data_IF_550670166460
#
_entry.id   IF_550670166460
#
_cell.length_a   1.000
_cell.length_b   1.000
_cell.length_c   1.000
_cell.angle_alpha   90.00
_cell.angle_beta   90.00
_cell.angle_gamma   90.00
#
_symmetry.space_group_name_H-M   'P 1'
#
loop_
_entity.id
_entity.type
_entity.pdbx_description
1 polymer ?
2 water ?
#
# COMPACT_ATOMS: atom_id res chain seq x y z
N UNK A 1 10.73 -12.51 10.01
CA UNK A 1 10.57 -13.13 8.64
C UNK A 1 10.60 -12.21 7.40
N UNK A 2 9.69 -11.26 7.27
CA UNK A 2 9.78 -10.26 6.19
C UNK A 2 11.11 -9.41 6.23
N UNK A 3 11.57 -9.06 7.43
CA UNK A 3 12.85 -8.36 7.69
C UNK A 3 14.03 -9.15 7.17
N UNK A 4 13.82 -10.45 7.03
CA UNK A 4 14.79 -11.30 6.39
C UNK A 4 14.86 -11.08 4.89
N UNK A 5 13.74 -10.73 4.24
CA UNK A 5 13.78 -10.41 2.79
C UNK A 5 14.05 -8.94 2.55
N UNK A 6 13.40 -8.07 3.31
CA UNK A 6 13.57 -6.63 3.16
C UNK A 6 14.40 -6.08 4.34
N UNK A 7 15.65 -5.72 4.09
CA UNK A 7 16.48 -5.16 5.13
C UNK A 7 16.28 -3.68 5.34
N UNK A 8 16.91 -3.19 6.39
CA UNK A 8 16.98 -1.74 6.69
C UNK A 8 17.57 -0.93 5.52
N UNK A 9 18.66 -1.44 4.97
CA UNK A 9 19.34 -0.87 3.85
C UNK A 9 18.45 -0.87 2.58
N UNK A 10 17.81 -2.00 2.28
CA UNK A 10 16.91 -2.01 1.15
C UNK A 10 15.78 -0.94 1.29
N UNK A 11 15.22 -0.81 2.50
CA UNK A 11 14.17 0.16 2.80
C UNK A 11 14.63 1.63 2.69
N UNK A 12 15.83 1.92 3.18
CA UNK A 12 16.41 3.25 3.02
C UNK A 12 16.70 3.58 1.55
N UNK A 13 17.03 2.57 0.75
CA UNK A 13 17.11 2.81 -0.68
C UNK A 13 15.78 3.34 -1.26
N UNK A 14 14.67 2.67 -0.95
CA UNK A 14 13.37 3.10 -1.42
C UNK A 14 13.00 4.50 -0.86
N UNK A 15 13.19 4.72 0.45
CA UNK A 15 12.77 5.94 1.14
C UNK A 15 13.62 7.16 0.83
N UNK A 16 14.90 6.91 0.52
CA UNK A 16 15.90 7.96 0.50
C UNK A 16 15.82 8.82 -0.75
N UNK A 17 15.15 8.32 -1.77
CA UNK A 17 15.02 9.06 -3.01
C UNK A 17 14.06 10.23 -2.92
N UNK A 18 13.18 10.22 -1.91
CA UNK A 18 12.22 11.27 -1.70
C UNK A 18 12.93 12.61 -1.35
N UNK A 19 12.40 13.71 -1.88
CA UNK A 19 12.94 15.03 -1.54
C UNK A 19 12.78 15.29 -0.04
N UNK A 20 13.74 15.98 0.54
CA UNK A 20 13.74 16.19 1.97
C UNK A 20 12.51 17.01 2.42
N UNK A 21 11.99 17.88 1.54
CA UNK A 21 10.70 18.56 1.80
C UNK A 21 9.37 17.68 1.74
N UNK A 22 9.48 16.39 1.39
CA UNK A 22 8.34 15.46 1.37
C UNK A 22 7.88 15.20 2.79
N UNK A 23 6.58 15.25 3.01
CA UNK A 23 6.05 15.00 4.36
C UNK A 23 6.33 13.55 4.75
N UNK A 24 6.38 12.65 3.77
CA UNK A 24 6.65 11.22 4.07
C UNK A 24 8.04 10.91 4.63
N UNK A 25 8.95 11.86 4.45
CA UNK A 25 10.37 11.59 4.65
C UNK A 25 10.66 11.58 6.16
N UNK A 26 10.92 10.39 6.72
CA UNK A 26 11.05 10.27 8.18
C UNK A 26 9.76 9.88 8.87
N UNK A 27 8.67 9.86 8.10
CA UNK A 27 7.41 9.30 8.57
C UNK A 27 7.29 7.83 8.10
N UNK A 28 7.54 7.55 6.82
CA UNK A 28 7.52 6.16 6.40
C UNK A 28 8.88 5.54 6.75
N UNK A 29 8.89 4.67 7.75
CA UNK A 29 10.13 4.17 8.38
C UNK A 29 10.12 2.64 8.35
N UNK A 30 11.30 2.03 8.46
CA UNK A 30 11.45 0.56 8.42
C UNK A 30 10.76 -0.11 9.60
N UNK A 31 10.85 0.53 10.75
CA UNK A 31 10.26 0.08 12.03
C UNK A 31 8.74 -0.08 11.92
N UNK A 32 8.11 0.95 11.34
CA UNK A 32 6.70 0.98 11.12
C UNK A 32 6.29 -0.11 10.12
N UNK A 33 6.99 -0.16 9.00
CA UNK A 33 6.80 -1.22 8.03
C UNK A 33 6.92 -2.67 8.60
N UNK A 34 7.99 -2.96 9.35
CA UNK A 34 8.16 -4.34 9.92
C UNK A 34 7.04 -4.70 10.90
N UNK A 35 6.74 -3.77 11.80
CA UNK A 35 5.64 -3.93 12.73
C UNK A 35 4.35 -4.27 11.97
N UNK A 36 4.00 -3.45 10.95
CA UNK A 36 2.80 -3.73 10.15
C UNK A 36 2.84 -5.08 9.43
N UNK A 37 3.96 -5.41 8.77
CA UNK A 37 4.11 -6.68 8.06
C UNK A 37 3.85 -7.91 8.98
N UNK A 38 4.44 -7.85 10.20
CA UNK A 38 4.34 -8.97 11.13
C UNK A 38 2.94 -9.15 11.68
N UNK A 39 2.09 -8.12 11.58
CA UNK A 39 0.75 -8.16 12.20
C UNK A 39 -0.32 -8.84 11.33
N UNK A 40 0.03 -9.15 10.07
CA UNK A 40 -0.85 -9.85 9.13
C UNK A 40 -0.19 -11.12 8.64
N UNK A 41 -0.54 -12.22 9.29
CA UNK A 41 0.00 -13.56 9.00
C UNK A 41 -0.06 -13.91 7.52
N UNK A 42 1.04 -14.39 6.95
CA UNK A 42 1.08 -14.76 5.51
C UNK A 42 1.62 -13.69 4.57
N UNK A 43 1.67 -12.46 5.05
CA UNK A 43 2.11 -11.35 4.23
C UNK A 43 3.62 -11.41 4.00
N UNK A 44 4.00 -11.64 2.73
CA UNK A 44 5.42 -11.85 2.35
C UNK A 44 6.10 -13.03 3.04
N UNK A 45 5.30 -13.93 3.62
CA UNK A 45 5.79 -15.18 4.20
C UNK A 45 5.10 -16.41 3.57
N UNK A 46 4.37 -16.19 2.46
CA UNK A 46 3.67 -17.28 1.74
C UNK A 46 4.47 -17.75 0.52
N UNK A 47 4.71 -19.07 0.44
CA UNK A 47 5.34 -19.67 -0.75
C UNK A 47 6.87 -19.75 -0.73
N UNK A 48 7.45 -19.99 -1.91
CA UNK A 48 8.89 -20.11 -2.04
C UNK A 48 9.51 -18.73 -1.84
N UNK A 49 10.84 -18.68 -1.78
CA UNK A 49 11.54 -17.43 -1.69
C UNK A 49 11.23 -16.43 -2.84
N UNK A 50 11.20 -16.89 -4.09
CA UNK A 50 10.83 -16.05 -5.23
C UNK A 50 9.41 -15.49 -5.09
N UNK A 51 8.51 -16.26 -4.47
CA UNK A 51 7.09 -15.81 -4.32
C UNK A 51 7.03 -14.74 -3.25
N UNK A 52 7.82 -14.91 -2.20
CA UNK A 52 7.82 -13.97 -1.11
C UNK A 52 8.40 -12.65 -1.59
N UNK A 53 9.48 -12.72 -2.38
CA UNK A 53 10.17 -11.56 -2.90
C UNK A 53 9.27 -10.83 -3.86
N UNK A 54 8.54 -11.57 -4.70
CA UNK A 54 7.60 -10.96 -5.66
C UNK A 54 6.38 -10.31 -4.99
N UNK A 55 5.92 -10.88 -3.86
CA UNK A 55 4.81 -10.27 -3.15
C UNK A 55 5.26 -8.95 -2.50
N UNK A 56 6.44 -8.99 -1.87
CA UNK A 56 7.04 -7.76 -1.30
C UNK A 56 7.33 -6.69 -2.32
N UNK A 57 7.89 -7.09 -3.46
CA UNK A 57 8.12 -6.17 -4.55
C UNK A 57 6.82 -5.52 -5.07
N UNK A 58 5.80 -6.37 -5.26
CA UNK A 58 4.47 -5.91 -5.66
C UNK A 58 3.85 -4.94 -4.65
N UNK A 59 3.91 -5.26 -3.37
CA UNK A 59 3.51 -4.32 -2.31
C UNK A 59 4.24 -2.98 -2.44
N UNK A 60 5.58 -2.98 -2.40
CA UNK A 60 6.36 -1.74 -2.49
C UNK A 60 6.18 -0.93 -3.80
N UNK A 61 6.01 -1.62 -4.92
CA UNK A 61 5.79 -0.96 -6.21
C UNK A 61 4.48 -0.18 -6.17
N UNK A 62 3.43 -0.85 -5.68
CA UNK A 62 2.14 -0.17 -5.49
C UNK A 62 2.17 1.08 -4.56
N UNK A 63 2.78 0.90 -3.40
CA UNK A 63 3.02 1.97 -2.44
C UNK A 63 3.83 3.16 -3.03
N UNK A 64 4.93 2.85 -3.71
CA UNK A 64 5.79 3.87 -4.30
C UNK A 64 5.00 4.63 -5.32
N UNK A 65 4.23 3.91 -6.10
CA UNK A 65 3.34 4.59 -7.04
C UNK A 65 2.38 5.60 -6.37
N UNK A 66 1.65 5.17 -5.33
CA UNK A 66 0.63 5.99 -4.70
C UNK A 66 1.11 7.09 -3.74
N UNK A 67 2.36 7.03 -3.29
CA UNK A 67 2.95 8.04 -2.46
C UNK A 67 3.99 8.90 -3.21
N UNK A 68 4.16 8.73 -4.52
CA UNK A 68 5.22 9.43 -5.27
C UNK A 68 6.64 9.11 -4.79
N UNK A 69 6.88 7.84 -4.45
CA UNK A 69 8.20 7.41 -3.96
C UNK A 69 8.41 7.62 -2.47
N UNK A 70 7.35 7.32 -1.70
CA UNK A 70 7.35 7.53 -0.23
C UNK A 70 7.55 9.02 0.11
N UNK A 71 6.93 9.84 -0.73
CA UNK A 71 6.97 11.27 -0.57
C UNK A 71 5.72 11.78 0.15
N UNK A 72 4.53 11.26 -0.17
CA UNK A 72 3.26 11.85 0.28
C UNK A 72 2.57 11.03 1.33
N UNK A 73 2.08 11.67 2.40
CA UNK A 73 1.23 10.99 3.37
C UNK A 73 -0.23 11.20 2.95
N UNK A 74 -0.58 12.43 2.56
CA UNK A 74 -1.95 12.87 2.29
C UNK A 74 -2.19 13.04 0.82
N UNK A 75 -3.34 12.55 0.38
CA UNK A 75 -3.85 12.87 -0.93
C UNK A 75 -3.69 14.37 -1.22
N UNK A 76 -3.26 14.74 -2.42
CA UNK A 76 -3.20 16.19 -2.72
C UNK A 76 -4.55 16.80 -3.14
N UNK A 77 -4.82 17.97 -2.56
CA UNK A 77 -6.01 18.74 -2.86
C UNK A 77 -7.18 17.73 -3.10
N UNK A 78 -7.58 16.96 -2.04
CA UNK A 78 -8.69 16.03 -2.24
C UNK A 78 -9.89 16.88 -2.68
N UNK A 79 -10.60 16.47 -3.73
CA UNK A 79 -11.75 17.27 -4.22
C UNK A 79 -13.04 17.11 -3.38
N UNK A 80 -13.06 16.11 -2.46
CA UNK A 80 -14.25 15.75 -1.70
C UNK A 80 -13.82 15.17 -0.35
N UNK A 81 -14.80 14.96 0.54
CA UNK A 81 -14.57 14.44 1.91
C UNK A 81 -14.54 12.91 1.96
N UNK A 82 -14.90 12.27 0.83
CA UNK A 82 -14.94 10.81 0.63
C UNK A 82 -15.87 10.18 1.67
N UNK A 83 -17.04 10.82 1.81
CA UNK A 83 -18.11 10.37 2.66
C UNK A 83 -19.20 9.77 1.78
N UNK A 84 -19.39 8.46 1.86
CA UNK A 84 -20.56 7.83 1.27
C UNK A 84 -21.48 7.45 2.41
N UNK A 85 -22.67 8.02 2.35
CA UNK A 85 -23.70 7.90 3.37
C UNK A 85 -24.05 6.44 3.74
N UNK A 86 -23.99 6.12 5.04
CA UNK A 86 -24.04 4.73 5.48
C UNK A 86 -24.58 4.54 6.92
N UNK A 87 -25.36 3.48 7.12
CA UNK A 87 -25.77 3.05 8.46
C UNK A 87 -24.73 2.18 9.19
N UNK A 88 -23.84 1.53 8.44
CA UNK A 88 -22.88 0.63 9.06
C UNK A 88 -21.66 1.42 9.46
N UNK A 89 -21.29 2.40 8.64
CA UNK A 89 -20.06 3.12 8.82
C UNK A 89 -20.36 4.60 8.69
N UNK A 90 -21.09 5.18 9.65
CA UNK A 90 -21.56 6.55 9.40
C UNK A 90 -20.41 7.58 9.32
N UNK A 91 -20.48 8.53 8.39
CA UNK A 91 -19.48 9.60 8.36
C UNK A 91 -19.57 10.48 9.56
N UNK A 92 -18.43 10.96 10.04
CA UNK A 92 -18.38 11.93 11.13
C UNK A 92 -18.33 13.32 10.51
N UNK A 93 -19.28 14.14 10.90
CA UNK A 93 -19.39 15.47 10.37
C UNK A 93 -18.07 16.22 10.61
N UNK A 94 -17.57 16.90 9.57
CA UNK A 94 -16.30 17.62 9.66
C UNK A 94 -15.05 16.84 9.26
N UNK A 95 -15.17 15.53 9.04
CA UNK A 95 -13.98 14.68 8.81
C UNK A 95 -13.87 14.38 7.35
N UNK A 96 -12.61 14.20 6.93
CA UNK A 96 -12.31 13.80 5.56
C UNK A 96 -11.68 12.39 5.55
N UNK A 97 -12.16 11.57 4.61
CA UNK A 97 -11.69 10.22 4.36
C UNK A 97 -10.88 10.15 3.03
N UNK A 98 -10.16 11.22 2.78
CA UNK A 98 -9.24 11.34 1.67
C UNK A 98 -8.06 10.42 1.96
N UNK A 99 -7.31 10.10 0.91
CA UNK A 99 -6.26 9.07 0.91
C UNK A 99 -5.17 9.44 1.88
N UNK A 100 -4.77 8.44 2.68
CA UNK A 100 -3.70 8.60 3.67
C UNK A 100 -2.88 7.31 3.71
N UNK A 101 -1.56 7.47 3.89
CA UNK A 101 -0.67 6.29 4.05
C UNK A 101 -0.17 5.68 2.76
N UNK A 102 0.62 4.59 2.87
CA UNK A 102 1.32 3.94 1.77
C UNK A 102 0.39 3.49 0.60
N UNK A 103 -0.84 3.10 0.90
CA UNK A 103 -1.77 2.68 -0.18
C UNK A 103 -2.99 3.58 -0.23
N UNK A 104 -2.87 4.77 0.36
CA UNK A 104 -3.90 5.83 0.20
C UNK A 104 -5.31 5.37 0.57
N UNK A 105 -5.43 4.81 1.78
CA UNK A 105 -6.73 4.46 2.33
C UNK A 105 -7.78 5.60 2.17
N UNK A 106 -8.91 5.29 1.53
CA UNK A 106 -9.91 6.29 1.15
C UNK A 106 -11.29 5.77 1.50
N UNK A 107 -12.21 6.69 1.86
CA UNK A 107 -13.68 6.45 2.14
C UNK A 107 -14.00 5.99 3.56
N UNK A 108 -15.07 6.56 4.15
CA UNK A 108 -15.55 6.20 5.51
C UNK A 108 -15.68 4.68 5.72
N UNK A 109 -16.30 3.97 4.77
CA UNK A 109 -16.42 2.51 4.90
C UNK A 109 -15.10 1.72 5.04
N UNK A 110 -14.07 2.18 4.36
CA UNK A 110 -12.76 1.54 4.49
C UNK A 110 -12.05 1.93 5.78
N UNK A 111 -12.14 3.21 6.15
CA UNK A 111 -11.52 3.65 7.41
C UNK A 111 -12.19 2.98 8.62
N UNK A 112 -13.54 2.84 8.55
CA UNK A 112 -14.27 2.17 9.61
C UNK A 112 -13.73 0.74 9.76
N UNK A 113 -13.74 -0.03 8.66
CA UNK A 113 -13.29 -1.41 8.69
C UNK A 113 -11.81 -1.54 9.09
N UNK A 114 -10.95 -0.66 8.54
CA UNK A 114 -9.54 -0.62 8.95
C UNK A 114 -9.34 -0.37 10.42
N UNK A 115 -10.01 0.65 10.97
CA UNK A 115 -9.84 0.99 12.39
C UNK A 115 -10.23 -0.19 13.28
N UNK A 116 -11.29 -0.88 12.92
CA UNK A 116 -11.73 -2.06 13.66
C UNK A 116 -10.68 -3.21 13.64
N UNK A 117 -10.05 -3.47 12.50
CA UNK A 117 -9.01 -4.48 12.49
C UNK A 117 -7.78 -4.09 13.31
N UNK A 118 -7.39 -2.82 13.21
CA UNK A 118 -6.07 -2.33 13.63
C UNK A 118 -6.06 -1.84 15.07
N UNK A 119 -7.18 -1.26 15.50
CA UNK A 119 -7.33 -0.78 16.86
C UNK A 119 -7.43 0.74 17.04
N UNK A 120 -8.06 1.46 16.12
CA UNK A 120 -8.26 2.90 16.31
C UNK A 120 -9.63 3.23 15.77
N UNK A 121 -10.16 4.38 16.12
CA UNK A 121 -11.49 4.80 15.63
C UNK A 121 -11.36 5.39 14.27
N UNK A 122 -11.58 4.59 13.21
CA UNK A 122 -11.39 5.03 11.80
C UNK A 122 -12.32 6.16 11.37
N UNK A 123 -13.54 6.12 11.88
CA UNK A 123 -14.61 7.08 11.61
C UNK A 123 -14.38 8.43 12.35
N UNK A 124 -13.90 8.40 13.60
CA UNK A 124 -13.75 9.62 14.39
C UNK A 124 -12.32 10.20 14.39
N UNK A 125 -11.32 9.35 14.12
CA UNK A 125 -9.92 9.79 14.08
C UNK A 125 -9.24 9.27 12.80
N UNK A 126 -9.81 9.56 11.60
CA UNK A 126 -9.20 9.09 10.36
C UNK A 126 -7.78 9.67 10.22
N UNK A 127 -7.52 10.82 10.81
CA UNK A 127 -6.20 11.45 10.71
C UNK A 127 -5.02 10.65 11.36
N UNK A 128 -5.33 9.70 12.23
CA UNK A 128 -4.33 8.81 12.82
C UNK A 128 -3.54 8.08 11.73
N UNK A 129 -4.18 7.86 10.58
CA UNK A 129 -3.48 7.27 9.42
C UNK A 129 -2.41 8.22 8.84
N UNK A 130 -2.56 9.54 9.05
CA UNK A 130 -1.54 10.50 8.67
C UNK A 130 -0.58 10.89 9.80
N UNK A 131 -0.79 10.42 11.02
CA UNK A 131 0.02 10.88 12.15
C UNK A 131 0.85 9.78 12.83
N UNK A 132 0.38 8.54 12.80
CA UNK A 132 1.07 7.43 13.42
C UNK A 132 1.54 6.43 12.32
N UNK A 133 2.87 6.36 12.18
CA UNK A 133 3.62 5.53 11.21
C UNK A 133 3.21 4.04 11.15
N UNK A 134 3.13 3.40 12.31
CA UNK A 134 2.75 1.95 12.42
C UNK A 134 1.30 1.82 12.00
N UNK A 135 0.44 2.72 12.47
CA UNK A 135 -0.95 2.71 12.00
C UNK A 135 -1.04 2.89 10.48
N UNK A 136 -0.35 3.91 9.96
CA UNK A 136 -0.25 4.14 8.51
C UNK A 136 0.12 2.86 7.70
N UNK A 137 1.25 2.24 8.02
CA UNK A 137 1.60 0.93 7.40
C UNK A 137 0.63 -0.21 7.60
N UNK A 138 0.08 -0.40 8.81
CA UNK A 138 -0.99 -1.37 9.01
C UNK A 138 -2.20 -1.19 8.08
N UNK A 139 -2.61 0.04 7.80
CA UNK A 139 -3.70 0.24 6.83
C UNK A 139 -3.39 -0.33 5.46
N UNK A 140 -2.13 -0.24 5.05
CA UNK A 140 -1.75 -0.69 3.73
C UNK A 140 -1.68 -2.22 3.72
N UNK A 141 -1.01 -2.82 4.70
CA UNK A 141 -0.94 -4.29 4.81
C UNK A 141 -2.35 -4.90 5.02
N UNK A 142 -3.17 -4.29 5.89
CA UNK A 142 -4.57 -4.67 6.04
C UNK A 142 -5.33 -4.65 4.71
N UNK A 143 -5.20 -3.57 3.95
CA UNK A 143 -5.92 -3.49 2.70
C UNK A 143 -5.50 -4.62 1.72
N UNK A 144 -4.17 -4.79 1.59
CA UNK A 144 -3.49 -5.82 0.85
C UNK A 144 -3.96 -7.24 1.22
N UNK A 145 -4.04 -7.53 2.53
CA UNK A 145 -4.29 -8.89 3.04
C UNK A 145 -5.80 -9.25 3.25
N UNK A 146 -6.60 -8.26 3.66
CA UNK A 146 -7.99 -8.42 4.10
C UNK A 146 -9.02 -7.60 3.29
N UNK A 147 -8.61 -6.62 2.50
CA UNK A 147 -9.63 -5.78 1.91
C UNK A 147 -9.54 -5.69 0.39
N UNK A 148 -8.82 -6.61 -0.20
CA UNK A 148 -8.65 -6.58 -1.64
C UNK A 148 -8.17 -7.96 -2.04
N UNK A 149 -8.10 -8.18 -3.36
CA UNK A 149 -7.51 -9.40 -3.88
C UNK A 149 -6.01 -9.39 -4.12
N UNK A 150 -5.30 -8.42 -3.53
CA UNK A 150 -3.87 -8.27 -3.82
C UNK A 150 -3.06 -9.52 -3.38
N UNK A 151 -3.19 -9.92 -2.13
CA UNK A 151 -2.49 -11.08 -1.66
C UNK A 151 -2.82 -12.35 -2.48
N UNK A 152 -4.13 -12.65 -2.66
CA UNK A 152 -4.57 -13.81 -3.42
C UNK A 152 -4.08 -13.77 -4.87
N UNK A 153 -4.18 -12.62 -5.54
CA UNK A 153 -3.62 -12.52 -6.91
C UNK A 153 -2.10 -12.90 -7.02
N UNK A 154 -1.28 -12.30 -6.17
CA UNK A 154 0.16 -12.49 -6.27
C UNK A 154 0.62 -13.89 -5.77
N UNK A 155 -0.22 -14.59 -5.00
CA UNK A 155 0.08 -15.97 -4.56
C UNK A 155 -0.72 -17.08 -5.34
N UNK A 156 -1.34 -16.71 -6.45
CA UNK A 156 -2.01 -17.70 -7.27
C UNK A 156 -1.73 -17.50 -8.76
N UNK A 157 -0.54 -16.98 -9.11
CA UNK A 157 -0.11 -16.84 -10.52
C UNK A 157 -0.65 -15.72 -11.40
N UNK A 158 -1.42 -14.80 -10.83
CA UNK A 158 -1.86 -13.62 -11.55
C UNK A 158 -0.81 -12.51 -11.63
N UNK A 159 0.32 -12.68 -10.94
CA UNK A 159 1.42 -11.75 -11.06
C UNK A 159 1.12 -10.32 -10.64
N UNK A 160 2.05 -9.43 -10.98
CA UNK A 160 1.94 -8.03 -10.61
C UNK A 160 0.72 -7.37 -11.21
N UNK A 161 0.40 -7.67 -12.46
CA UNK A 161 -0.76 -7.12 -13.12
C UNK A 161 -2.00 -7.46 -12.38
N UNK A 162 -2.02 -8.63 -11.73
CA UNK A 162 -3.19 -9.05 -10.94
C UNK A 162 -3.31 -8.21 -9.69
N UNK A 163 -2.20 -7.75 -9.12
CA UNK A 163 -2.31 -6.79 -7.98
C UNK A 163 -2.83 -5.42 -8.45
N UNK A 164 -2.40 -4.96 -9.63
CA UNK A 164 -2.91 -3.71 -10.19
C UNK A 164 -4.42 -3.76 -10.31
N UNK A 165 -4.95 -4.85 -10.90
CA UNK A 165 -6.39 -5.09 -11.09
C UNK A 165 -7.18 -5.18 -9.79
N UNK A 166 -6.56 -5.72 -8.74
CA UNK A 166 -7.14 -5.71 -7.41
C UNK A 166 -7.24 -4.33 -6.81
N UNK A 167 -6.32 -3.44 -7.14
CA UNK A 167 -6.31 -2.10 -6.57
C UNK A 167 -7.18 -1.12 -7.33
N UNK A 168 -7.06 -1.07 -8.64
CA UNK A 168 -7.78 -0.08 -9.45
C UNK A 168 -7.86 -0.64 -10.87
N UNK A 169 -8.84 -1.53 -11.10
CA UNK A 169 -9.01 -2.24 -12.40
C UNK A 169 -9.36 -1.33 -13.59
N UNK A 170 -9.80 -0.11 -13.30
CA UNK A 170 -10.04 0.92 -14.30
C UNK A 170 -8.75 1.34 -15.07
N UNK A 171 -7.59 1.18 -14.46
CA UNK A 171 -6.32 1.47 -15.10
C UNK A 171 -5.99 0.48 -16.20
N UNK A 172 -6.42 -0.77 -16.03
CA UNK A 172 -6.06 -1.88 -16.92
C UNK A 172 -6.83 -1.81 -18.23
N UNK A 173 -6.43 -2.63 -19.21
CA UNK A 173 -6.98 -2.60 -20.60
C UNK A 173 -6.95 -1.22 -21.30
N UNK A 174 -5.83 -0.50 -21.19
CA UNK A 174 -5.72 0.86 -21.73
C UNK A 174 -6.65 1.89 -21.07
N UNK A 175 -7.21 1.55 -19.91
CA UNK A 175 -7.90 2.54 -19.08
C UNK A 175 -6.99 3.72 -18.80
N UNK A 176 -5.81 3.45 -18.23
CA UNK A 176 -4.74 4.45 -18.09
C UNK A 176 -3.37 3.76 -18.14
N UNK A 177 -2.74 3.79 -19.31
CA UNK A 177 -1.51 3.05 -19.51
C UNK A 177 -0.30 3.72 -18.86
N UNK A 178 -0.38 5.04 -18.65
CA UNK A 178 0.65 5.77 -17.93
C UNK A 178 0.80 5.28 -16.50
N UNK A 179 -0.33 5.11 -15.82
CA UNK A 179 -0.45 4.61 -14.45
C UNK A 179 -0.01 3.15 -14.29
N UNK A 180 -0.46 2.29 -15.21
CA UNK A 180 0.07 0.94 -15.33
C UNK A 180 1.59 0.95 -15.42
N UNK A 181 2.15 1.77 -16.31
CA UNK A 181 3.61 1.74 -16.56
C UNK A 181 4.41 2.23 -15.39
N UNK A 182 3.80 3.20 -14.71
CA UNK A 182 4.34 3.78 -13.53
C UNK A 182 4.49 2.69 -12.45
N UNK A 183 3.43 1.93 -12.22
CA UNK A 183 3.48 0.88 -11.23
C UNK A 183 4.45 -0.26 -11.63
N UNK A 184 4.33 -0.69 -12.89
CA UNK A 184 5.18 -1.74 -13.51
C UNK A 184 6.67 -1.37 -13.50
N UNK A 185 6.98 -0.11 -13.87
CA UNK A 185 8.37 0.39 -13.79
C UNK A 185 8.96 0.19 -12.37
N UNK A 186 8.21 0.62 -11.34
CA UNK A 186 8.62 0.42 -9.95
C UNK A 186 8.83 -1.08 -9.59
N UNK A 187 7.89 -1.92 -10.03
CA UNK A 187 7.98 -3.36 -9.82
C UNK A 187 9.26 -4.02 -10.42
N UNK A 188 9.55 -3.71 -11.69
CA UNK A 188 10.77 -4.21 -12.33
C UNK A 188 12.02 -3.75 -11.60
N UNK A 189 12.08 -2.48 -11.23
CA UNK A 189 13.22 -1.98 -10.48
C UNK A 189 13.37 -2.62 -9.05
N UNK A 190 12.27 -2.85 -8.34
CA UNK A 190 12.39 -3.48 -7.02
C UNK A 190 12.79 -4.97 -7.15
N UNK A 191 12.16 -5.66 -8.11
CA UNK A 191 12.56 -7.04 -8.46
C UNK A 191 14.06 -7.20 -8.71
N UNK A 192 14.60 -6.41 -9.63
CA UNK A 192 16.04 -6.48 -9.93
C UNK A 192 16.97 -6.11 -8.74
N UNK A 193 16.56 -5.18 -7.86
CA UNK A 193 17.25 -4.94 -6.56
C UNK A 193 17.16 -6.14 -5.62
N UNK A 194 16.09 -6.93 -5.72
CA UNK A 194 15.93 -8.07 -4.82
C UNK A 194 16.62 -9.34 -5.34
N UNK A 195 17.04 -9.25 -6.61
CA UNK A 195 17.57 -10.34 -7.41
C UNK A 195 16.50 -11.38 -7.70
N UNK A 196 15.34 -10.96 -8.18
CA UNK A 196 14.27 -11.92 -8.45
C UNK A 196 13.69 -11.59 -9.82
N UNK A 197 13.45 -12.63 -10.60
CA UNK A 197 12.71 -12.48 -11.83
C UNK A 197 11.28 -11.92 -11.62
N UNK A 198 10.87 -10.93 -12.44
CA UNK A 198 9.54 -10.41 -12.17
C UNK A 198 8.38 -11.41 -12.36
N UNK A 199 8.61 -12.48 -13.13
CA UNK A 199 7.60 -13.49 -13.41
C UNK A 199 6.69 -13.01 -14.53
N UNK A 200 5.64 -13.79 -14.80
CA UNK A 200 4.65 -13.57 -15.86
C UNK A 200 3.52 -12.69 -15.38
N UNK A 201 2.63 -12.27 -16.29
CA UNK A 201 1.48 -11.44 -15.98
C UNK A 201 1.88 -10.10 -15.28
N UNK A 202 3.05 -9.55 -15.64
CA UNK A 202 3.61 -8.35 -15.01
C UNK A 202 2.72 -7.12 -15.19
N UNK A 203 2.06 -7.03 -16.34
CA UNK A 203 1.32 -5.82 -16.68
C UNK A 203 -0.19 -6.10 -16.83
N UNK A 204 -0.96 -5.07 -17.07
CA UNK A 204 -2.38 -5.25 -17.34
C UNK A 204 -2.76 -4.09 -18.23
#
# INVERSE_FOLDING_TARGET
SVGGIISQSFFNGLAGGAASSCEGKGFYTYNAFIAAANAYSGFGTTGSNDVKKRELAAFFANVMHETGGLCYINEKNPPINYCQSSSTWPCTSGKSYHGRGPLQLSWNYNYGAAGKSIGFDGLNNPEKVGQDSTISFKTAVWFWMKNSNCHSAITSGQGFGGTIKAINSMECNGGNSGEVSSRVNYYKKICSQLGVDPGANVSC
#
